data_IF_919128185708
#
_entry.id   IF_919128185708
#
_cell.length_a   1.000
_cell.length_b   1.000
_cell.length_c   1.000
_cell.angle_alpha   90.00
_cell.angle_beta   90.00
_cell.angle_gamma   90.00
#
_symmetry.space_group_name_H-M   'P 1'
#
loop_
_entity.id
_entity.type
_entity.pdbx_description
1 polymer ?
#
# COMPACT_ATOMS: atom_id res chain seq x y z
N UNK A 1 9.91 16.59 16.67
CA UNK A 1 9.18 16.64 15.28
C UNK A 1 8.55 15.10 15.10
N UNK A 2 7.12 15.12 15.10
CA UNK A 2 6.60 14.40 14.50
C UNK A 2 6.72 14.51 12.70
N UNK A 3 7.88 13.20 12.62
CA UNK A 3 7.66 13.22 10.74
C UNK A 3 6.71 12.80 10.28
N UNK A 4 6.37 13.92 9.39
CA UNK A 4 5.04 13.95 8.14
C UNK A 4 5.30 12.73 6.95
N UNK A 5 4.36 11.96 6.47
CA UNK A 5 4.39 11.36 5.23
C UNK A 5 4.28 11.93 4.04
N UNK A 6 5.04 11.55 3.60
CA UNK A 6 5.42 12.32 2.84
C UNK A 6 5.20 11.13 0.62
N UNK A 7 5.43 10.30 1.74
CA UNK A 7 4.94 8.73 0.84
C UNK A 7 4.62 7.42 0.98
N UNK A 8 3.99 6.67 0.61
CA UNK A 8 3.20 5.45 0.47
C UNK A 8 3.73 4.63 -0.40
N UNK A 9 4.32 3.25 -0.09
CA UNK A 9 5.04 2.22 -1.20
C UNK A 9 3.92 1.27 -0.61
N UNK A 10 3.37 1.04 -1.77
CA UNK A 10 3.11 -0.31 -1.80
C UNK A 10 3.61 -1.65 -2.62
N UNK A 11 4.05 -2.81 -1.82
CA UNK A 11 4.05 -3.96 -2.85
C UNK A 11 3.28 -4.85 -3.12
N UNK A 12 2.80 -5.54 -3.78
CA UNK A 12 1.82 -6.46 -4.33
C UNK A 12 2.37 -7.73 -3.64
N UNK A 13 1.19 -9.02 -3.46
CA UNK A 13 1.55 -10.18 -2.97
C UNK A 13 1.86 -10.73 -4.38
N UNK A 14 2.78 -11.15 -4.90
CA UNK A 14 3.40 -12.49 -6.03
C UNK A 14 3.23 -13.60 -5.74
N UNK A 15 2.29 -14.07 -4.36
CA UNK A 15 2.55 -15.54 -4.23
C UNK A 15 1.01 -15.96 -4.17
N UNK A 16 0.08 -15.50 -5.11
CA UNK A 16 -1.35 -15.43 -5.56
C UNK A 16 -1.50 -16.51 -5.92
N UNK A 17 -2.48 -18.04 -5.38
CA UNK A 17 -2.49 -18.78 -6.37
C UNK A 17 -2.78 -18.41 -7.97
N UNK A 18 -2.80 -19.47 -9.13
CA UNK A 18 -3.93 -19.23 -10.33
C UNK A 18 -5.20 -19.43 -10.67
N UNK A 19 -5.51 -19.70 -9.50
CA UNK A 19 -7.15 -19.47 -9.69
C UNK A 19 -7.86 -17.90 -9.52
N UNK A 20 -6.68 -17.31 -8.24
CA UNK A 20 -7.15 -15.45 -8.20
C UNK A 20 -6.41 -15.05 -9.57
N UNK A 21 -6.66 -15.56 -10.67
CA UNK A 21 -5.86 -14.83 -11.62
C UNK A 21 -6.74 -13.38 -11.79
N UNK A 22 -6.36 -12.24 -12.08
CA UNK A 22 -6.60 -11.17 -12.17
C UNK A 22 -6.92 -10.58 -10.29
N UNK A 23 -6.88 -10.93 -9.56
CA UNK A 23 -7.09 -10.52 -8.44
C UNK A 23 -5.82 -9.77 -7.87
N UNK A 24 -5.65 -8.20 -7.68
CA UNK A 24 -4.53 -7.88 -6.53
C UNK A 24 -4.62 -8.12 -5.50
N UNK A 25 -3.61 -8.69 -4.61
CA UNK A 25 -3.54 -8.56 -3.38
C UNK A 25 -2.25 -7.68 -2.13
N UNK A 26 -2.51 -7.27 -1.44
CA UNK A 26 -1.55 -5.78 -0.61
C UNK A 26 -0.47 -6.96 -0.23
N UNK A 27 0.86 -7.29 -0.37
CA UNK A 27 1.72 -7.39 0.50
C UNK A 27 2.59 -7.19 1.09
N UNK A 28 2.67 -5.64 1.00
CA UNK A 28 2.94 -4.45 2.06
C UNK A 28 2.51 -3.22 2.04
N UNK A 29 2.77 -2.31 3.36
CA UNK A 29 2.88 -0.88 3.07
C UNK A 29 3.76 0.05 4.05
N UNK A 30 4.35 0.42 3.43
CA UNK A 30 5.29 0.93 4.62
C UNK A 30 5.04 2.97 4.27
N UNK A 31 5.12 3.77 4.88
CA UNK A 31 4.98 5.12 4.85
C UNK A 31 6.18 5.87 5.18
N UNK A 32 6.58 6.28 4.26
CA UNK A 32 8.08 7.02 4.34
C UNK A 32 7.78 8.64 4.50
N UNK A 33 9.29 8.92 4.87
CA UNK A 33 9.41 10.74 4.82
C UNK A 33 10.37 11.17 3.64
N UNK A 34 10.34 12.88 3.75
CA UNK A 34 10.53 13.09 2.25
C UNK A 34 11.52 13.13 1.80
N UNK A 35 12.58 12.45 2.43
CA UNK A 35 14.02 11.79 2.52
C UNK A 35 14.66 10.21 1.94
N UNK A 36 13.00 9.95 2.04
CA UNK A 36 12.69 8.53 1.70
C UNK A 36 13.11 7.41 2.72
N UNK A 37 13.24 8.02 3.81
CA UNK A 37 13.38 6.91 5.38
C UNK A 37 12.56 6.70 5.52
N UNK A 38 11.68 5.17 5.79
CA UNK A 38 10.51 4.09 6.47
C UNK A 38 10.46 5.08 7.95
N UNK A 39 9.39 5.70 7.96
CA UNK A 39 8.51 5.73 9.00
C UNK A 39 8.05 4.58 9.79
N UNK A 40 6.74 4.20 9.13
CA UNK A 40 6.05 2.79 9.75
C UNK A 40 5.80 1.96 8.56
N UNK A 41 5.94 0.80 9.11
CA UNK A 41 5.16 -0.64 8.33
C UNK A 41 3.95 -0.58 8.96
N UNK A 42 3.02 -0.84 7.97
CA UNK A 42 1.58 -1.06 8.23
C UNK A 42 1.10 -2.05 8.07
N UNK A 43 1.29 -3.35 8.90
CA UNK A 43 1.07 -4.72 8.62
C UNK A 43 -0.54 -4.63 8.97
N UNK A 44 -1.25 -3.92 9.80
CA UNK A 44 -2.67 -4.00 9.67
C UNK A 44 -3.43 -3.64 8.38
N UNK A 45 -3.22 -3.11 7.36
CA UNK A 45 -3.36 -2.93 5.85
C UNK A 45 -2.82 -4.49 5.11
N UNK A 46 -2.38 -5.13 5.56
CA UNK A 46 -2.21 -6.58 5.04
C UNK A 46 -3.35 -7.47 5.33
N UNK A 47 -4.82 -7.10 5.44
CA UNK A 47 -5.64 -7.79 5.33
C UNK A 47 -6.08 -8.29 4.10
N UNK A 48 -6.84 -9.75 3.86
CA UNK A 48 -7.07 -10.65 3.02
C UNK A 48 -7.65 -10.20 1.88
N UNK A 49 -7.68 -8.39 1.79
CA UNK A 49 -8.61 -7.79 0.96
C UNK A 49 -7.94 -8.05 -0.24
N UNK A 50 -9.18 -8.56 -1.21
CA UNK A 50 -8.41 -8.86 -2.99
C UNK A 50 -9.21 -7.32 -3.14
N UNK A 51 -8.33 -6.82 -4.15
CA UNK A 51 -8.31 -5.78 -4.98
C UNK A 51 -8.37 -6.27 -6.64
N UNK A 52 -9.96 -5.50 -7.36
CA UNK A 52 -9.38 -5.84 -8.97
C UNK A 52 -8.81 -4.66 -9.61
N UNK A 53 -8.23 -3.84 -8.90
CA UNK A 53 -7.19 -2.51 -9.80
C UNK A 53 -6.18 -2.15 -8.90
N UNK A 54 -4.93 -1.84 -9.10
CA UNK A 54 -4.38 -0.90 -8.65
C UNK A 54 -5.08 0.60 -8.19
N UNK A 55 -6.08 0.95 -8.81
CA UNK A 55 -6.48 2.32 -8.02
C UNK A 55 -7.58 1.85 -6.98
N UNK A 56 -8.09 0.78 -6.49
CA UNK A 56 -8.77 0.28 -5.82
C UNK A 56 -7.89 -0.13 -4.46
N UNK A 57 -6.85 -0.37 -4.75
CA UNK A 57 -5.76 -0.42 -3.63
C UNK A 57 -5.07 1.06 -2.92
N UNK A 58 -4.84 1.71 -3.99
CA UNK A 58 -4.38 2.72 -3.70
C UNK A 58 -5.50 3.87 -2.92
N UNK A 59 -6.81 3.45 -3.11
CA UNK A 59 -7.99 4.13 -2.77
C UNK A 59 -7.85 3.57 -1.45
N UNK A 60 -8.22 2.03 -1.01
CA UNK A 60 -8.16 1.68 0.25
C UNK A 60 -7.12 2.28 1.50
N UNK A 61 -6.15 2.35 0.62
CA UNK A 61 -4.42 2.28 1.25
C UNK A 61 -4.30 3.91 1.95
N UNK A 62 -4.97 4.83 0.84
CA UNK A 62 -5.00 6.09 1.27
C UNK A 62 -6.27 6.26 2.08
N UNK A 63 -7.41 5.87 1.95
CA UNK A 63 -8.45 6.05 3.08
C UNK A 63 -7.93 5.56 4.55
N UNK A 64 -7.39 4.66 4.45
CA UNK A 64 -6.83 4.08 5.87
C UNK A 64 -6.14 4.89 6.75
N UNK A 65 -5.27 5.09 5.81
CA UNK A 65 -3.97 6.01 6.58
C UNK A 65 -4.53 7.60 6.49
N UNK A 66 -5.46 8.41 5.89
CA UNK A 66 -6.16 9.46 6.30
C UNK A 66 -5.14 10.19 4.97
N UNK A 67 -4.46 9.82 4.25
CA UNK A 67 -3.72 10.52 3.11
C UNK A 67 -4.55 10.47 2.31
N UNK A 68 -3.47 11.49 0.86
CA UNK A 68 -4.24 11.99 -0.33
C UNK A 68 -3.83 10.76 -1.23
N UNK A 69 -4.25 10.30 -2.12
CA UNK A 69 -4.03 9.08 -2.96
C UNK A 69 -2.78 9.32 -3.99
N UNK A 70 -2.46 10.56 -3.90
CA UNK A 70 -0.98 11.29 -4.58
C UNK A 70 0.04 10.75 -3.94
N UNK A 71 0.12 10.57 -3.14
CA UNK A 71 1.43 9.90 -2.15
C UNK A 71 1.27 8.44 -1.90
N UNK A 72 0.51 7.56 -2.56
CA UNK A 72 0.62 6.31 -2.62
C UNK A 72 0.64 6.11 -3.88
N UNK A 73 2.47 4.80 -4.08
CA UNK A 73 2.49 4.65 -4.80
C UNK A 73 2.73 2.98 -5.01
N UNK A 74 2.52 2.23 -5.91
CA UNK A 74 2.38 0.61 -6.19
C UNK A 74 4.15 0.43 -6.49
N UNK A 75 5.01 -0.19 -5.74
CA UNK A 75 6.64 -0.48 -5.92
C UNK A 75 6.08 -2.22 -6.66
N UNK A 76 6.84 -2.71 -7.92
CA UNK A 76 7.07 -3.18 -8.42
C UNK A 76 8.37 -4.01 -8.52
#
# INVERSE_FOLDING_TARGET
>A
MSKEIAYVSVQLDDNVPEYMDGIIRCGSVTSQDEDGNDLQDHQELIDNAEFRSEDELISYVASKLGVSKDIVGIDA
#
